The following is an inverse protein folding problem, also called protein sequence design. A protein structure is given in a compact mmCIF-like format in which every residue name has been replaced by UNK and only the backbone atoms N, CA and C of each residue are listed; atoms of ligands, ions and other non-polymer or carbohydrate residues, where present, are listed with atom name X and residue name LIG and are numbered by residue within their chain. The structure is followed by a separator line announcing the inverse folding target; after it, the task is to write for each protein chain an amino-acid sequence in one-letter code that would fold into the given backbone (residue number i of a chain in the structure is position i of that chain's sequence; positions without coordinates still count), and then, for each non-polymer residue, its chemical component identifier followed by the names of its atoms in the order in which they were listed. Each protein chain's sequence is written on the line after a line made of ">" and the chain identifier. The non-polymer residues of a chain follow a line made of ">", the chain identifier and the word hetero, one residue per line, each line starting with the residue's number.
data_IF_553452852011
#
_entry.id   IF_553452852011
#
_cell.length_a   1.000
_cell.length_b   1.000
_cell.length_c   1.000
_cell.angle_alpha   90.00
_cell.angle_beta   90.00
_cell.angle_gamma   90.00
#
_symmetry.space_group_name_H-M   'P 1'
#
loop_
_entity.id
_entity.type
_entity.pdbx_description
1 polymer ?
#
# COMPACT_ATOMS: atom_id res chain seq x y z
N UNK A 1 32.88 68.44 -11.37
CA UNK A 1 33.32 66.64 -11.49
C UNK A 1 33.25 66.12 -11.00
N UNK A 2 32.79 66.11 -9.34
CA UNK A 2 32.70 64.99 -8.49
C UNK A 2 31.14 64.43 -8.24
N UNK A 3 29.92 65.08 -9.60
CA UNK A 3 28.93 64.79 -9.24
C UNK A 3 28.96 63.46 -9.81
N UNK A 4 29.07 63.30 -11.02
CA UNK A 4 28.96 61.69 -11.81
C UNK A 4 29.52 60.43 -10.87
N UNK A 5 30.48 60.29 -10.52
CA UNK A 5 30.54 59.32 -9.12
C UNK A 5 30.29 59.06 -7.90
N UNK A 6 29.45 59.68 -7.98
CA UNK A 6 28.28 60.28 -6.58
C UNK A 6 26.83 59.43 -6.75
N UNK A 7 27.05 59.97 -8.32
CA UNK A 7 25.70 59.05 -8.88
C UNK A 7 25.43 57.87 -9.29
N UNK A 8 26.76 57.62 -9.93
CA UNK A 8 27.09 56.16 -10.38
C UNK A 8 26.83 55.39 -9.08
N UNK A 9 27.54 55.72 -7.82
CA UNK A 9 27.60 55.02 -6.14
C UNK A 9 26.41 54.94 -6.04
N UNK A 10 25.35 55.90 -5.76
CA UNK A 10 23.94 56.09 -5.64
C UNK A 10 22.74 54.94 -6.88
N UNK A 11 23.32 54.91 -7.92
CA UNK A 11 22.37 53.80 -8.46
C UNK A 11 22.93 52.24 -8.54
N UNK A 12 24.07 51.80 -7.91
CA UNK A 12 24.86 50.39 -8.13
C UNK A 12 24.05 50.25 -6.09
N UNK A 13 24.01 50.73 -5.54
CA UNK A 13 23.48 51.00 -4.21
C UNK A 13 21.90 50.69 -4.52
N UNK A 14 21.57 51.17 -5.30
CA UNK A 14 19.66 51.05 -5.66
C UNK A 14 19.58 49.37 -6.04
N UNK A 15 20.57 49.26 -7.44
CA UNK A 15 20.61 48.31 -8.04
C UNK A 15 20.72 46.89 -7.11
N UNK A 16 21.95 47.17 -6.37
CA UNK A 16 21.86 45.87 -5.15
C UNK A 16 21.17 45.72 -4.17
N UNK A 17 19.93 46.41 -3.69
CA UNK A 17 19.31 46.46 -3.11
C UNK A 17 17.92 45.99 -3.80
N UNK A 18 17.63 45.90 -4.91
CA UNK A 18 16.71 45.74 -5.81
C UNK A 18 16.96 44.50 -6.40
N UNK A 19 18.30 44.05 -6.43
CA UNK A 19 18.32 42.58 -6.80
C UNK A 19 18.26 41.30 -5.18
N UNK A 20 18.98 42.42 -4.45
CA UNK A 20 18.80 41.26 -2.83
C UNK A 20 17.34 41.39 -2.75
N UNK A 21 16.60 41.82 -2.77
CA UNK A 21 15.30 41.80 -2.52
C UNK A 21 14.28 40.78 -3.24
N UNK A 22 14.79 41.02 -4.75
CA UNK A 22 14.13 39.96 -5.52
C UNK A 22 14.87 38.38 -5.19
N UNK A 23 16.29 38.34 -5.14
CA UNK A 23 17.12 37.03 -4.68
C UNK A 23 15.90 36.68 -3.14
N UNK A 24 16.03 37.13 -2.65
CA UNK A 24 15.39 37.04 -1.00
C UNK A 24 14.32 36.52 -1.52
N UNK A 25 13.37 36.73 -2.25
CA UNK A 25 11.66 37.30 -2.04
C UNK A 25 11.24 35.40 -3.56
N UNK A 26 12.61 35.22 -4.01
CA UNK A 26 12.14 34.28 -5.07
C UNK A 26 12.78 32.70 -4.68
N UNK A 27 13.39 33.22 -3.97
CA UNK A 27 14.90 31.76 -3.52
C UNK A 27 14.47 31.29 -2.30
N UNK A 28 15.06 32.30 -1.33
CA UNK A 28 15.23 32.36 0.07
C UNK A 28 14.14 32.37 1.54
N UNK A 29 13.18 32.67 0.79
CA UNK A 29 11.63 32.70 1.42
C UNK A 29 11.33 30.96 1.09
N UNK A 30 10.87 30.87 -0.24
CA UNK A 30 10.13 29.41 -0.32
C UNK A 30 11.55 28.04 0.44
N UNK A 31 12.33 28.81 -0.12
CA UNK A 31 13.58 27.28 0.92
C UNK A 31 13.38 27.48 2.17
N UNK A 32 12.85 28.46 2.89
CA UNK A 32 13.08 28.48 4.30
C UNK A 32 11.43 27.75 4.88
N UNK A 33 10.46 28.20 4.07
CA UNK A 33 8.99 26.95 3.68
C UNK A 33 9.58 25.73 3.88
N UNK A 34 10.12 25.41 2.32
CA UNK A 34 10.54 23.93 2.22
C UNK A 34 11.49 23.38 3.62
N UNK A 35 12.05 24.21 4.25
CA UNK A 35 13.01 23.69 5.68
C UNK A 35 11.64 23.10 6.69
N UNK A 36 10.81 24.12 7.01
CA UNK A 36 10.34 24.28 7.80
C UNK A 36 8.64 23.11 7.60
N UNK A 37 8.21 23.14 5.98
CA UNK A 37 7.29 21.49 5.60
C UNK A 37 7.88 20.38 6.14
N UNK A 38 9.24 20.20 5.95
CA UNK A 38 9.92 19.24 5.66
C UNK A 38 10.62 18.15 7.45
N UNK A 39 10.45 19.58 8.04
CA UNK A 39 10.41 19.36 9.56
C UNK A 39 9.21 18.55 9.90
N UNK A 40 7.87 19.48 9.49
CA UNK A 40 6.58 18.86 9.80
C UNK A 40 6.43 17.41 9.16
N UNK A 41 7.05 17.07 7.99
CA UNK A 41 6.76 15.83 7.43
C UNK A 41 7.61 14.81 7.89
N UNK A 42 8.65 15.37 8.67
CA UNK A 42 9.73 14.42 9.37
C UNK A 42 8.93 13.98 10.68
N UNK A 43 7.77 14.75 11.06
CA UNK A 43 7.15 14.44 12.39
C UNK A 43 6.17 13.55 12.12
N UNK A 44 5.80 12.88 11.03
CA UNK A 44 4.46 12.28 10.53
C UNK A 44 3.63 12.85 10.12
N UNK A 45 3.37 14.30 10.19
CA UNK A 45 2.39 14.98 8.98
C UNK A 45 2.58 15.33 7.66
N UNK A 46 1.99 14.40 7.10
CA UNK A 46 1.86 14.27 5.83
C UNK A 46 1.44 14.99 5.23
N UNK A 47 0.33 16.19 5.58
CA UNK A 47 -0.71 17.04 4.49
C UNK A 47 0.35 18.42 4.36
N UNK A 48 1.53 18.35 5.12
CA UNK A 48 2.25 19.97 4.47
C UNK A 48 2.41 19.59 3.01
N UNK A 49 1.91 21.16 2.24
CA UNK A 49 2.18 21.48 1.24
C UNK A 49 2.60 23.04 1.36
N UNK A 50 3.52 22.96 0.31
CA UNK A 50 4.04 24.56 -0.58
C UNK A 50 3.70 24.63 -1.07
N UNK A 51 3.23 26.35 -1.24
CA UNK A 51 2.48 26.82 -2.57
C UNK A 51 3.87 27.26 -3.37
N UNK A 52 3.62 26.92 -4.22
CA UNK A 52 4.87 26.94 -5.61
C UNK A 52 5.10 28.53 -6.52
N UNK A 53 3.82 29.28 -6.12
CA UNK A 53 3.22 30.15 -6.98
C UNK A 53 4.41 31.26 -6.46
N UNK A 54 4.80 32.38 -7.54
CA UNK A 54 5.71 33.03 -7.57
C UNK A 54 7.46 32.71 -7.44
N UNK A 55 7.58 31.02 -7.63
CA UNK A 55 8.90 30.55 -7.86
C UNK A 55 9.03 29.99 -8.99
N UNK A 56 10.06 30.38 -9.64
CA UNK A 56 10.52 29.80 -11.00
C UNK A 56 12.03 29.30 -11.03
N UNK A 57 11.99 28.28 -11.87
CA UNK A 57 13.21 27.58 -12.27
C UNK A 57 13.36 26.43 -11.00
N UNK A 58 14.42 26.07 -10.44
CA UNK A 58 14.88 24.81 -9.91
C UNK A 58 14.40 24.83 -8.55
N UNK A 59 14.03 26.08 -8.34
CA UNK A 59 13.13 25.98 -7.18
C UNK A 59 11.74 25.71 -6.83
N UNK A 60 11.20 25.82 -8.31
CA UNK A 60 9.69 25.62 -8.41
C UNK A 60 9.73 23.71 -8.39
N UNK A 61 10.60 23.44 -9.31
CA UNK A 61 10.45 22.00 -9.34
C UNK A 61 10.89 21.32 -7.81
N UNK A 62 11.87 21.88 -7.39
CA UNK A 62 11.95 21.22 -5.92
C UNK A 62 10.93 21.72 -4.89
N UNK A 63 9.92 22.01 -5.37
CA UNK A 63 8.61 22.25 -4.19
C UNK A 63 7.73 21.38 -4.74
N UNK A 64 7.82 21.38 -6.39
CA UNK A 64 6.60 20.08 -7.39
C UNK A 64 7.29 18.66 -6.53
N UNK A 65 8.27 18.26 -6.61
CA UNK A 65 9.37 17.26 -6.49
C UNK A 65 9.02 16.37 -4.58
N UNK A 66 8.85 17.75 -3.64
CA UNK A 66 8.47 17.79 -2.54
C UNK A 66 7.01 17.04 -2.27
N UNK A 67 6.50 18.08 -2.79
CA UNK A 67 4.62 18.07 -2.86
C UNK A 67 4.16 16.86 -3.40
N UNK A 68 4.92 15.92 -4.51
CA UNK A 68 4.64 14.92 -4.96
C UNK A 68 5.06 13.59 -3.77
N UNK A 69 5.96 13.84 -3.23
CA UNK A 69 6.69 13.28 -2.03
C UNK A 69 5.87 13.01 -1.15
N UNK A 70 5.48 13.83 -0.43
CA UNK A 70 4.46 14.28 0.56
C UNK A 70 3.05 13.52 0.39
N UNK A 71 2.83 13.73 -1.25
CA UNK A 71 1.63 12.99 -1.41
C UNK A 71 1.61 11.42 -1.62
N UNK A 72 2.20 10.81 -1.69
CA UNK A 72 3.08 9.55 -1.77
C UNK A 72 3.15 8.80 -0.47
N UNK A 73 3.65 10.13 0.64
CA UNK A 73 3.86 9.56 1.67
C UNK A 73 2.14 9.24 2.67
N UNK A 74 1.88 10.42 2.20
CA UNK A 74 0.19 10.43 2.50
C UNK A 74 -0.14 9.28 2.45
N UNK A 75 -0.23 8.94 0.96
CA UNK A 75 -1.20 7.49 0.31
C UNK A 75 -0.67 6.45 1.54
N UNK A 76 0.38 6.00 1.66
CA UNK A 76 1.01 5.05 2.39
C UNK A 76 0.79 5.14 3.87
N UNK A 77 0.77 5.82 3.93
CA UNK A 77 -0.32 6.14 5.91
C UNK A 77 -1.68 5.76 5.72
N UNK A 78 -2.50 6.47 4.62
CA UNK A 78 -3.62 6.17 4.96
C UNK A 78 -3.89 4.60 4.30
N UNK A 79 -3.00 4.18 3.17
CA UNK A 79 -3.22 2.86 3.16
C UNK A 79 -2.79 1.55 4.44
N UNK A 80 -1.90 2.14 4.86
CA UNK A 80 -1.31 1.75 6.01
C UNK A 80 -2.57 1.27 7.09
N UNK A 81 -3.09 2.69 7.21
CA UNK A 81 -4.27 2.65 8.65
C UNK A 81 -5.32 1.76 8.13
N UNK A 82 -6.10 2.34 7.43
CA UNK A 82 -6.93 1.55 6.46
C UNK A 82 -7.01 0.20 6.69
N UNK A 83 -5.68 -0.66 6.04
CA UNK A 83 -5.26 -2.25 6.15
C UNK A 83 -5.34 -2.36 7.97
N UNK A 84 -4.67 -1.99 8.73
CA UNK A 84 -4.36 -2.37 9.87
C UNK A 84 -6.09 -2.49 10.92
N UNK A 85 -6.78 -1.53 10.32
CA UNK A 85 -8.25 -1.25 10.62
C UNK A 85 -8.89 -2.09 10.37
N UNK A 86 -9.10 -2.92 9.07
CA UNK A 86 -9.90 -3.43 8.12
C UNK A 86 -9.51 -4.82 8.99
N UNK A 87 -8.09 -5.09 9.00
CA UNK A 87 -7.56 -6.47 9.51
C UNK A 87 -8.20 -6.39 10.94
N UNK A 88 -8.05 -5.48 11.96
CA UNK A 88 -8.86 -5.75 13.23
C UNK A 88 -10.05 -6.04 13.28
N UNK A 89 -10.69 -5.38 12.21
CA UNK A 89 -12.19 -5.65 12.24
C UNK A 89 -12.13 -7.41 11.57
N UNK A 90 -12.00 -7.78 10.36
CA UNK A 90 -11.87 -8.99 10.25
C UNK A 90 -11.57 -10.03 11.06
N UNK A 91 -10.62 -10.31 11.60
CA UNK A 91 -10.11 -11.09 12.99
C UNK A 91 -10.78 -11.16 13.92
N UNK A 92 -11.49 -9.85 14.51
CA UNK A 92 -12.40 -9.89 15.80
C UNK A 92 -13.65 -10.52 15.08
N UNK A 93 -14.11 -10.53 14.48
CA UNK A 93 -15.46 -11.33 14.17
C UNK A 93 -15.32 -12.74 14.19
N UNK A 94 -14.31 -13.40 12.94
CA UNK A 94 -14.22 -15.15 13.98
C UNK A 94 -13.20 -15.28 15.24
N UNK A 95 -12.96 -14.63 15.63
CA UNK A 95 -12.32 -14.60 17.48
C UNK A 95 -13.43 -14.54 18.15
N UNK A 96 -14.69 -13.74 18.13
CA UNK A 96 -16.10 -13.68 19.14
C UNK A 96 -16.45 -14.53 18.61
N UNK A 97 -16.84 -15.18 17.22
CA UNK A 97 -18.10 -16.50 16.88
C UNK A 97 -16.90 -17.63 17.73
N UNK A 98 -15.94 -18.23 17.48
CA UNK A 98 -15.37 -19.27 17.99
C UNK A 98 -15.48 -18.78 19.12
N UNK A 99 -15.86 -17.44 19.95
CA UNK A 99 -15.51 -18.11 21.87
C UNK A 99 -17.08 -18.15 21.76
N UNK A 100 -17.92 -17.72 21.14
CA UNK A 100 -19.43 -17.38 21.56
C UNK A 100 -19.77 -19.01 21.38
N UNK A 101 -19.57 -19.53 20.38
CA UNK A 101 -19.81 -21.27 20.08
C UNK A 101 -19.34 -22.08 20.95
N UNK A 102 -17.81 -21.96 21.31
CA UNK A 102 -16.85 -22.51 22.86
C UNK A 102 -17.55 -22.39 24.27
N UNK A 103 -18.34 -21.44 24.24
CA UNK A 103 -19.19 -21.35 25.17
C UNK A 103 -20.50 -22.14 25.35
N UNK A 104 -21.04 -22.28 24.39
CA UNK A 104 -22.63 -22.94 23.65
C UNK A 104 -22.57 -24.43 24.18
N UNK A 105 -20.72 -24.92 23.33
CA UNK A 105 -20.09 -25.85 23.64
C UNK A 105 -20.35 -26.52 24.98
N UNK A 106 -19.91 -25.77 26.01
CA UNK A 106 -19.74 -26.01 26.88
C UNK A 106 -21.15 -25.96 28.03
N UNK A 107 -22.19 -25.81 27.37
CA UNK A 107 -23.89 -25.58 28.30
C UNK A 107 -23.90 -27.06 28.38
N UNK A 108 -24.99 -27.10 29.86
CA UNK A 108 -25.28 -28.68 29.70
C UNK A 108 -26.21 -28.69 29.01
N UNK A 109 -27.33 -28.07 28.81
CA UNK A 109 -28.67 -28.17 27.80
C UNK A 109 -27.81 -28.29 26.28
N UNK A 110 -26.93 -28.41 26.08
CA UNK A 110 -26.43 -28.26 24.66
C UNK A 110 -26.58 -29.88 24.27
N UNK A 111 -27.68 -29.96 23.23
CA UNK A 111 -27.61 -31.40 22.64
C UNK A 111 -26.71 -31.71 21.58
N UNK A 112 -26.35 -33.08 21.18
CA UNK A 112 -25.19 -33.86 20.36
C UNK A 112 -25.39 -32.86 19.29
N UNK A 113 -26.35 -32.92 18.72
CA UNK A 113 -26.40 -32.45 17.28
C UNK A 113 -25.88 -30.74 17.44
N UNK A 114 -26.25 -30.18 18.17
CA UNK A 114 -26.49 -28.56 18.55
C UNK A 114 -24.41 -28.81 18.90
N UNK A 115 -23.74 -29.38 19.68
CA UNK A 115 -22.63 -29.67 19.72
C UNK A 115 -21.95 -29.60 18.43
N UNK A 116 -21.99 -30.75 17.99
CA UNK A 116 -21.43 -30.64 16.47
C UNK A 116 -21.45 -29.56 15.70
N UNK A 117 -22.73 -29.07 15.41
CA UNK A 117 -23.06 -27.53 14.71
C UNK A 117 -21.79 -26.59 15.33
N UNK A 118 -21.68 -26.42 16.60
CA UNK A 118 -21.17 -25.41 16.84
C UNK A 118 -19.55 -25.96 16.79
N UNK A 119 -19.21 -27.34 17.08
CA UNK A 119 -17.93 -27.87 16.34
C UNK A 119 -17.41 -27.17 15.28
N UNK A 120 -18.51 -27.08 14.31
CA UNK A 120 -18.31 -27.20 12.42
C UNK A 120 -17.68 -25.43 12.72
N UNK A 121 -18.98 -25.00 12.94
CA UNK A 121 -18.77 -23.28 12.84
C UNK A 121 -17.27 -23.08 13.55
N UNK A 122 -16.95 -23.84 14.95
CA UNK A 122 -15.73 -23.23 15.62
C UNK A 122 -14.47 -23.47 14.39
N UNK A 123 -14.48 -24.67 13.97
CA UNK A 123 -13.42 -25.03 13.08
C UNK A 123 -13.60 -24.13 11.32
N UNK A 124 -14.42 -24.18 11.05
CA UNK A 124 -14.72 -22.73 10.12
C UNK A 124 -14.06 -21.68 10.15
N UNK A 125 -14.21 -21.38 11.21
CA UNK A 125 -14.28 -19.67 11.74
C UNK A 125 -12.52 -19.68 12.19
N UNK A 126 -11.95 -20.93 12.45
CA UNK A 126 -10.46 -21.38 12.55
C UNK A 126 -9.29 -21.39 11.32
N UNK A 127 -10.19 -22.31 10.73
CA UNK A 127 -10.32 -22.26 9.08
C UNK A 127 -9.78 -21.07 7.99
N UNK A 128 -10.78 -20.39 8.39
CA UNK A 128 -11.19 -18.76 8.04
C UNK A 128 -10.03 -17.83 8.18
N UNK A 129 -9.74 -18.05 9.96
CA UNK A 129 -8.42 -17.02 10.69
C UNK A 129 -6.78 -17.51 9.63
N UNK A 130 -6.76 -19.03 9.67
CA UNK A 130 -5.44 -19.32 9.53
C UNK A 130 -5.17 -19.16 7.33
N UNK A 131 -6.75 -18.71 6.66
CA UNK A 131 -5.98 -18.43 5.40
C UNK A 131 -6.14 -16.75 5.84
N UNK A 132 -6.48 -16.42 6.29
CA UNK A 132 -6.43 -14.66 6.84
C UNK A 132 -5.09 -14.27 6.77
N UNK A 133 -4.22 -15.17 7.81
CA UNK A 133 -2.89 -15.28 7.98
C UNK A 133 -1.52 -15.60 7.54
N UNK A 134 -1.95 -16.59 6.34
CA UNK A 134 -1.35 -16.57 5.47
C UNK A 134 -1.40 -15.85 4.38
N UNK A 135 -2.42 -14.97 4.07
CA UNK A 135 -2.41 -14.19 2.84
C UNK A 135 -1.57 -12.55 3.18
N UNK A 136 -1.59 -12.65 4.74
CA UNK A 136 -1.38 -11.67 5.22
C UNK A 136 0.71 -11.78 5.38
N UNK A 137 0.61 -12.85 5.21
CA UNK A 137 2.29 -13.05 5.45
C UNK A 137 2.55 -13.00 4.26
N UNK A 138 2.00 -13.58 3.16
CA UNK A 138 1.89 -13.72 1.48
C UNK A 138 2.33 -11.97 1.32
N UNK A 139 1.67 -11.29 1.65
CA UNK A 139 1.41 -9.83 1.07
C UNK A 139 2.73 -8.83 1.71
N UNK A 140 3.02 -9.77 2.82
CA UNK A 140 4.26 -8.73 3.64
C UNK A 140 5.54 -9.29 2.72
N UNK A 141 5.43 -10.68 2.38
CA UNK A 141 6.75 -11.43 1.45
C UNK A 141 6.91 -10.33 0.20
N UNK A 142 5.47 -10.45 -0.43
CA UNK A 142 5.42 -9.17 -1.30
C UNK A 142 5.76 -7.42 -1.62
N UNK A 143 5.42 -7.10 -0.57
CA UNK A 143 5.81 -5.81 -0.17
C UNK A 143 7.50 -5.50 -0.19
N UNK A 144 8.33 -6.97 0.70
CA UNK A 144 9.34 -6.77 0.53
C UNK A 144 10.42 -7.19 -0.49
N UNK A 145 9.88 -7.48 -1.17
CA UNK A 145 10.69 -8.33 -2.85
C UNK A 145 10.58 -6.83 -3.80
N UNK A 146 11.29 -6.00 -3.41
CA UNK A 146 11.33 -5.42 -4.60
C UNK A 146 11.55 -5.79 -6.10
N UNK A 147 12.20 -7.17 -6.11
CA UNK A 147 11.91 -7.50 -7.76
C UNK A 147 11.78 -8.80 -7.21
N UNK A 148 10.81 -9.88 -7.88
CA UNK A 148 10.52 -11.10 -8.61
C UNK A 148 12.05 -11.87 -8.63
N UNK A 149 12.66 -12.28 -7.71
CA UNK A 149 13.92 -13.20 -8.36
C UNK A 149 13.93 -14.33 -9.03
N UNK A 150 12.88 -15.18 -8.19
CA UNK A 150 12.49 -16.75 -8.51
C UNK A 150 12.11 -16.93 -10.01
N UNK A 151 12.11 -16.30 -11.00
CA UNK A 151 11.82 -16.39 -12.32
C UNK A 151 12.49 -18.07 -12.62
N UNK A 152 11.42 -18.78 -13.46
CA UNK A 152 11.38 -19.69 -13.99
C UNK A 152 11.25 -19.75 -15.29
N UNK A 153 11.80 -20.74 -16.33
CA UNK A 153 10.68 -21.45 -17.58
C UNK A 153 9.61 -22.40 -16.63
N UNK A 154 8.86 -22.49 -17.37
CA UNK A 154 7.91 -23.25 -16.86
C UNK A 154 6.51 -23.54 -17.78
N UNK A 155 5.84 -24.78 -17.79
CA UNK A 155 4.31 -24.65 -18.78
C UNK A 155 3.23 -24.34 -17.93
N UNK A 156 2.76 -23.10 -18.26
CA UNK A 156 1.84 -22.43 -17.38
C UNK A 156 0.33 -22.86 -17.82
N UNK A 157 -0.28 -23.48 -18.65
CA UNK A 157 -1.17 -25.14 -19.13
C UNK A 157 -0.91 -25.79 -18.25
N UNK A 158 -0.08 -26.64 -17.83
CA UNK A 158 0.01 -27.54 -16.67
C UNK A 158 -0.11 -27.04 -15.34
N UNK A 159 0.50 -25.75 -14.93
CA UNK A 159 -0.02 -25.22 -13.90
C UNK A 159 -1.26 -24.95 -13.61
N UNK A 160 -2.24 -24.28 -14.52
CA UNK A 160 -3.38 -24.65 -15.07
C UNK A 160 -4.57 -25.20 -14.27
N UNK A 161 -4.38 -26.52 -15.15
CA UNK A 161 -4.63 -27.74 -14.91
C UNK A 161 -4.44 -28.48 -13.59
N UNK A 162 -3.20 -28.27 -12.79
CA UNK A 162 -3.06 -28.86 -11.73
C UNK A 162 -3.47 -28.16 -10.61
N UNK A 163 -4.23 -26.64 -10.52
CA UNK A 163 -4.91 -25.67 -9.86
C UNK A 163 -5.91 -25.77 -10.10
N UNK A 164 -6.58 -26.60 -11.16
CA UNK A 164 -7.83 -26.71 -11.28
C UNK A 164 -8.68 -27.99 -10.68
N UNK A 165 -7.55 -28.74 -10.72
CA UNK A 165 -8.03 -29.98 -10.15
C UNK A 165 -7.62 -29.97 -8.79
N UNK A 166 -6.99 -29.21 -8.04
CA UNK A 166 -6.92 -28.72 -6.09
C UNK A 166 -8.22 -28.03 -6.05
N UNK A 167 -9.05 -27.20 -7.04
CA UNK A 167 -10.30 -26.71 -6.73
C UNK A 167 -11.43 -27.85 -7.18
N UNK A 168 -11.31 -29.27 -7.16
CA UNK A 168 -12.05 -30.01 -7.64
C UNK A 168 -12.86 -30.37 -7.04
N UNK A 169 -13.23 -30.39 -5.63
CA UNK A 169 -13.97 -30.35 -4.76
C UNK A 169 -15.07 -29.30 -4.59
N UNK A 170 -14.51 -28.01 -5.06
CA UNK A 170 -15.20 -27.08 -4.76
C UNK A 170 -15.62 -26.81 -5.75
N UNK A 171 -15.66 -26.84 -6.74
CA UNK A 171 -17.02 -27.10 -7.90
C UNK A 171 -17.56 -28.19 -8.46
N UNK A 172 -17.15 -29.10 -7.77
CA UNK A 172 -18.21 -30.51 -7.64
C UNK A 172 -19.50 -30.36 -6.86
N UNK A 173 -19.03 -29.63 -5.62
CA UNK A 173 -20.32 -29.37 -4.79
C UNK A 173 -21.25 -28.01 -5.51
N UNK A 174 -20.45 -27.33 -6.54
CA UNK A 174 -21.46 -26.52 -6.61
C UNK A 174 -22.31 -27.19 -8.82
N UNK A 175 -21.81 -28.21 -8.46
CA UNK A 175 -22.32 -28.88 -9.88
C UNK A 175 -22.01 -27.65 -10.78
N UNK A 176 -20.70 -27.70 -11.18
CA UNK A 176 -20.41 -26.87 -12.26
C UNK A 176 -19.73 -27.82 -13.22
N UNK A 177 -19.88 -27.61 -14.80
CA UNK A 177 -19.17 -28.06 -15.35
C UNK A 177 -18.09 -27.36 -16.55
N UNK A 178 -16.79 -27.86 -16.18
CA UNK A 178 -15.70 -27.24 -16.53
C UNK A 178 -15.59 -27.50 -18.07
N UNK A 179 -15.24 -26.06 -18.40
CA UNK A 179 -14.72 -26.87 -19.93
C UNK A 179 -13.35 -26.24 -20.34
N UNK A 180 -12.60 -27.05 -20.31
CA UNK A 180 -10.74 -26.63 -19.93
C UNK A 180 -10.56 -26.82 -21.72
N UNK A 181 -10.09 -25.70 -22.20
CA UNK A 181 -9.64 -25.38 -23.29
C UNK A 181 -7.94 -24.73 -23.30
N UNK A 182 -6.71 -25.51 -23.01
CA UNK A 182 -5.86 -24.90 -22.96
C UNK A 182 -4.42 -25.55 -24.10
N UNK A 183 -4.32 -24.39 -24.26
CA UNK A 183 -2.73 -24.27 -25.43
C UNK A 183 -1.51 -24.72 -24.23
N UNK A 184 -0.56 -25.49 -24.94
CA UNK A 184 0.82 -25.46 -24.39
C UNK A 184 1.53 -24.39 -24.55
N UNK A 185 1.95 -23.64 -23.50
CA UNK A 185 1.97 -22.49 -23.11
C UNK A 185 3.60 -22.20 -22.60
N UNK A 186 4.60 -22.12 -22.76
CA UNK A 186 5.71 -21.41 -21.79
C UNK A 186 5.90 -20.40 -21.24
N UNK A 187 6.16 -20.23 -20.15
CA UNK A 187 5.93 -18.89 -19.34
C UNK A 187 7.27 -18.48 -18.51
N UNK A 188 7.76 -17.50 -18.35
CA UNK A 188 8.95 -17.10 -17.67
C UNK A 188 8.81 -16.39 -16.40
N UNK A 189 8.68 -17.32 -15.12
CA UNK A 189 7.76 -16.27 -13.92
C UNK A 189 7.70 -17.09 -12.70
N UNK A 190 7.27 -16.41 -12.14
CA UNK A 190 7.19 -17.35 -10.53
C UNK A 190 5.98 -17.80 -10.31
N UNK A 191 6.22 -19.19 -10.42
CA UNK A 191 5.16 -20.69 -10.56
C UNK A 191 4.19 -20.36 -9.17
N UNK A 192 5.00 -20.13 -8.11
CA UNK A 192 4.48 -20.27 -6.60
C UNK A 192 3.18 -18.41 -6.81
N UNK A 193 3.80 -17.78 -7.12
CA UNK A 193 2.91 -16.89 -7.04
C UNK A 193 1.63 -16.21 -7.69
N UNK A 194 1.74 -16.87 -9.66
CA UNK A 194 0.97 -17.28 -10.51
C UNK A 194 0.13 -18.42 -9.79
N UNK A 195 0.37 -19.17 -9.25
CA UNK A 195 -0.80 -20.43 -8.40
C UNK A 195 -1.16 -19.91 -7.50
N UNK A 196 -0.99 -18.63 -6.22
CA UNK A 196 -1.85 -17.74 -5.77
C UNK A 196 -2.75 -16.55 -6.17
N UNK A 197 -2.39 -16.81 -7.73
CA UNK A 197 -3.38 -15.10 -8.39
C UNK A 197 -4.33 -16.35 -9.12
N UNK A 198 -4.42 -17.34 -10.21
CA UNK A 198 -5.38 -18.40 -10.46
C UNK A 198 -6.36 -18.90 -9.41
N UNK A 199 -5.58 -19.57 -8.33
CA UNK A 199 -6.66 -19.53 -6.89
C UNK A 199 -7.38 -18.88 -6.46
N UNK A 200 -7.56 -17.14 -6.53
CA UNK A 200 -8.02 -16.20 -5.97
C UNK A 200 -8.79 -15.54 -6.84
N UNK A 201 -8.61 -15.60 -8.37
CA UNK A 201 -9.71 -15.43 -9.71
C UNK A 201 -11.01 -16.67 -9.60
#
# INVERSE_FOLDING_TARGET
>A
TMAMPFFALVVSVAIGFILSAIFSRTIFRPLQHLIKATRIVAKGDFTAKIDGSGTAGEVRELIESFNAMTKELSGIELFRNDFINTFSHEFKTPIVSIRGFAKQLKAPSATEEERNEYADIIISEAERLAKMSSNILLLSKLENQQIITDRVLYSLDEQLRSDILLLQKQWEEKNLVLSVDLENTEYCGNPELLSHVWRNL
#
